data_IF_008358604704
#
_entry.id   IF_008358604704
#
_cell.length_a   1.000
_cell.length_b   1.000
_cell.length_c   1.000
_cell.angle_alpha   90.00
_cell.angle_beta   90.00
_cell.angle_gamma   90.00
#
_symmetry.space_group_name_H-M   'P 1'
#
loop_
_entity.id
_entity.type
_entity.pdbx_description
1 polymer ?
#
# COMPACT_ATOMS: atom_id res chain seq x y z
N UNK A 1 -6.96 4.39 -10.69
CA UNK A 1 -6.16 3.39 -10.48
C UNK A 1 -5.00 2.84 -10.82
N UNK A 2 -4.13 2.58 -10.15
CA UNK A 2 -2.65 2.60 -10.07
C UNK A 2 -2.14 1.35 -9.56
N UNK A 3 -1.19 0.58 -10.77
CA UNK A 3 -0.48 -0.72 -10.55
C UNK A 3 0.54 -0.41 -10.57
N UNK A 4 1.65 -0.75 -9.51
CA UNK A 4 2.68 -1.28 -9.57
C UNK A 4 3.35 -2.77 -9.34
N UNK A 5 3.60 -3.34 -10.45
CA UNK A 5 4.46 -4.64 -10.85
C UNK A 5 5.61 -5.18 -10.74
N UNK A 6 6.17 -5.82 -9.89
CA UNK A 6 7.30 -6.57 -10.44
C UNK A 6 8.69 -5.33 -10.28
N UNK A 7 8.42 -4.21 -9.82
CA UNK A 7 9.41 -2.83 -9.36
C UNK A 7 10.81 -3.38 -8.49
N UNK A 8 10.79 -4.28 -7.91
CA UNK A 8 11.52 -4.55 -6.65
C UNK A 8 12.45 -3.35 -6.29
N UNK A 9 11.13 -2.61 -5.67
CA UNK A 9 11.47 -1.37 -4.54
C UNK A 9 11.66 -1.86 -3.41
N UNK A 10 12.77 -0.73 -2.89
CA UNK A 10 13.34 -1.18 -1.68
C UNK A 10 13.03 -0.26 -0.45
N UNK A 11 12.53 1.13 -0.93
CA UNK A 11 11.90 1.82 0.00
C UNK A 11 10.66 1.94 -0.12
N UNK A 12 9.60 1.66 1.11
CA UNK A 12 8.13 1.99 1.29
C UNK A 12 7.45 2.99 0.54
N UNK A 13 6.80 2.49 -0.41
CA UNK A 13 6.05 3.44 -2.00
C UNK A 13 4.73 3.94 -1.12
N UNK A 14 4.95 3.60 0.12
CA UNK A 14 3.09 4.05 0.78
C UNK A 14 3.23 6.15 1.35
N UNK A 15 4.40 6.18 1.74
CA UNK A 15 4.27 7.39 2.04
C UNK A 15 4.16 8.60 0.82
N UNK A 16 4.74 8.34 -0.54
CA UNK A 16 4.78 9.20 -1.39
C UNK A 16 3.33 8.78 -2.70
N UNK A 17 2.91 7.29 -2.20
CA UNK A 17 1.56 6.95 -3.06
C UNK A 17 0.78 7.64 -2.46
N UNK A 18 0.39 7.79 -0.89
CA UNK A 18 -0.29 8.19 0.18
C UNK A 18 -0.70 9.80 -0.22
N UNK A 19 0.06 10.46 -0.56
CA UNK A 19 0.26 11.86 -1.10
C UNK A 19 -0.97 12.11 -2.19
N UNK A 20 -1.40 11.44 -3.49
CA UNK A 20 -1.85 11.34 -4.66
C UNK A 20 -2.81 11.70 -4.11
N UNK A 21 -3.91 12.93 -4.87
CA UNK A 21 -5.01 13.18 -4.26
C UNK A 21 -6.42 12.89 -5.00
N UNK A 22 -5.42 12.28 -5.67
CA UNK A 22 -6.96 11.50 -6.84
C UNK A 22 -6.98 9.99 -6.99
N UNK A 23 -5.80 9.47 -6.17
CA UNK A 23 -5.40 7.88 -6.11
C UNK A 23 -6.64 6.85 -5.49
N UNK A 24 -7.31 6.39 -6.16
CA UNK A 24 -8.73 5.93 -5.91
C UNK A 24 -8.72 4.56 -5.52
N UNK A 25 -7.70 3.56 -6.14
CA UNK A 25 -7.00 2.54 -6.22
C UNK A 25 -5.68 1.75 -6.71
N UNK A 26 -5.19 1.03 -5.77
CA UNK A 26 -3.65 1.00 -5.69
C UNK A 26 -3.85 -0.73 -5.59
N UNK A 27 -2.91 -1.12 -6.62
CA UNK A 27 -2.28 -2.67 -6.58
C UNK A 27 -0.41 -2.45 -6.63
N UNK A 28 -0.27 -3.13 -5.04
CA UNK A 28 1.25 -3.78 -5.52
C UNK A 28 1.45 -4.84 -5.82
N UNK A 29 1.72 -5.27 -6.71
CA UNK A 29 2.36 -7.34 -6.78
C UNK A 29 3.53 -7.20 -6.96
N UNK A 30 4.18 -7.80 -5.84
CA UNK A 30 5.86 -8.44 -6.01
C UNK A 30 7.26 -7.14 -6.00
N UNK A 31 6.00 -5.45 -5.69
CA UNK A 31 6.79 -4.11 -5.99
C UNK A 31 7.66 -4.03 -4.92
N UNK A 32 7.72 -4.49 -3.66
CA UNK A 32 8.32 -4.09 -2.90
C UNK A 32 8.48 -5.42 -2.10
N UNK A 33 10.41 -5.09 -1.63
CA UNK A 33 11.15 -6.17 -0.96
C UNK A 33 11.48 -5.68 0.16
N UNK A 34 11.16 -4.32 0.97
CA UNK A 34 11.15 -4.54 2.16
C UNK A 34 10.19 -5.28 2.78
N UNK A 35 10.22 -4.99 4.68
CA UNK A 35 9.77 -5.53 5.74
C UNK A 35 8.57 -4.28 6.04
N UNK A 36 8.47 -3.39 5.85
CA UNK A 36 7.40 -2.64 6.85
C UNK A 36 6.49 -1.76 5.92
N UNK A 37 5.52 -1.69 5.92
CA UNK A 37 4.93 -0.19 4.89
C UNK A 37 3.94 0.65 5.89
N UNK A 38 4.22 1.94 5.90
CA UNK A 38 3.87 3.20 6.74
C UNK A 38 3.02 4.03 5.87
N UNK A 39 1.32 4.04 6.64
CA UNK A 39 0.55 5.17 5.92
C UNK A 39 0.72 6.25 7.46
N UNK A 40 1.24 6.97 7.02
CA UNK A 40 0.76 7.81 7.85
C UNK A 40 -0.45 8.69 8.17
N UNK A 41 -1.16 9.67 8.79
CA UNK A 41 -2.34 10.06 9.23
C UNK A 41 -2.43 10.66 7.82
N UNK A 42 -3.95 10.72 8.17
CA UNK A 42 -4.34 11.45 6.27
C UNK A 42 -3.69 11.68 5.28
N UNK A 43 -2.84 10.16 4.91
CA UNK A 43 -2.61 9.53 4.00
C UNK A 43 -3.73 8.78 2.83
N UNK A 44 -3.49 8.93 1.63
CA UNK A 44 -4.78 8.10 0.90
C UNK A 44 -6.01 8.45 1.52
N UNK A 45 -5.86 9.92 1.00
CA UNK A 45 -7.60 10.61 1.39
C UNK A 45 -8.90 10.47 0.54
N UNK A 46 -8.14 9.27 -0.60
CA UNK A 46 -8.91 8.92 -1.49
C UNK A 46 -9.48 7.87 -2.02
N UNK A 47 -8.39 7.00 -1.40
CA UNK A 47 -8.33 5.43 -1.72
C UNK A 47 -9.68 4.55 -1.67
N UNK A 48 -9.75 4.13 -2.41
CA UNK A 48 -11.32 3.06 -1.72
C UNK A 48 -10.85 1.52 -1.96
N UNK A 49 -9.69 1.73 -2.82
CA UNK A 49 -9.54 -0.32 -2.71
C UNK A 49 -8.04 -0.32 -3.12
N UNK A 50 -7.45 -1.13 -2.21
CA UNK A 50 -5.80 -1.63 -2.38
C UNK A 50 -5.84 -3.14 -1.80
N UNK A 51 -5.38 -3.04 -2.84
CA UNK A 51 -3.87 -5.16 -3.35
C UNK A 51 -3.09 -4.62 -2.93
N UNK A 52 -2.69 -5.67 -2.25
CA UNK A 52 -1.09 -5.93 -1.67
C UNK A 52 -0.91 -7.79 -2.26
N UNK A 53 0.17 -7.75 -2.99
CA UNK A 53 0.30 -9.20 -3.45
C UNK A 53 1.44 -9.50 -3.86
N UNK A 54 1.95 -10.67 -3.13
CA UNK A 54 2.99 -11.19 -3.50
C UNK A 54 4.46 -10.16 -2.86
N UNK A 55 4.14 -10.19 -1.88
CA UNK A 55 4.73 -9.20 -1.32
C UNK A 55 5.65 -9.58 -0.01
N UNK A 56 6.30 -10.70 -0.35
CA UNK A 56 6.82 -11.73 0.60
C UNK A 56 7.47 -11.63 1.48
N UNK A 57 8.65 -10.53 1.97
CA UNK A 57 9.12 -10.01 2.62
C UNK A 57 8.45 -9.14 4.19
N UNK A 58 7.42 -8.61 3.86
CA UNK A 58 6.24 -7.59 4.39
C UNK A 58 6.01 -8.50 5.71
N UNK A 59 6.70 -7.88 6.61
CA UNK A 59 6.11 -8.35 8.15
C UNK A 59 5.18 -7.52 8.71
N UNK A 60 5.46 -6.53 8.49
CA UNK A 60 4.29 -5.27 9.31
C UNK A 60 3.53 -4.32 8.69
N UNK A 61 2.82 -3.60 8.84
CA UNK A 61 1.82 -2.51 8.26
C UNK A 61 1.67 -1.21 9.60
N UNK A 62 2.26 -0.32 9.89
CA UNK A 62 1.98 0.73 10.38
C UNK A 62 0.73 1.86 9.63
N UNK A 63 -0.34 1.58 10.30
CA UNK A 63 -1.56 2.37 9.87
C UNK A 63 -2.28 3.38 10.60
N UNK A 64 -1.42 4.67 10.36
CA UNK A 64 -1.83 5.65 11.07
C UNK A 64 -3.42 6.18 11.48
N UNK A 65 -3.88 6.65 12.25
CA UNK A 65 -5.11 6.38 12.88
C UNK A 65 -6.35 7.25 11.69
N UNK A 66 -5.93 7.96 10.83
CA UNK A 66 -6.67 9.13 10.18
C UNK A 66 -6.60 8.51 8.77
N UNK A 67 -4.95 7.36 8.70
CA UNK A 67 -5.16 7.16 6.83
C UNK A 67 -6.31 5.93 6.30
N UNK A 68 -6.30 6.58 5.10
CA UNK A 68 -7.60 5.78 4.46
C UNK A 68 -8.90 5.61 4.52
N UNK A 69 -9.16 6.90 5.17
CA UNK A 69 -10.73 7.31 5.36
C UNK A 69 -11.75 6.41 4.55
N UNK A 70 -11.56 6.51 3.33
CA UNK A 70 -12.74 6.18 2.48
C UNK A 70 -12.62 4.54 1.59
N UNK A 71 -11.43 3.81 2.92
CA UNK A 71 -11.59 2.37 2.40
C UNK A 71 -12.44 1.73 2.21
N UNK A 72 -13.11 1.20 0.98
CA UNK A 72 -13.90 -0.03 1.02
C UNK A 72 -13.47 -1.36 0.59
N UNK A 73 -12.78 -1.79 0.12
CA UNK A 73 -11.95 -3.05 0.22
C UNK A 73 -9.92 -2.81 -0.01
N UNK A 74 -9.91 -3.95 1.05
CA UNK A 74 -8.96 -4.51 1.51
C UNK A 74 -8.34 -5.83 0.83
N UNK A 75 -7.67 -6.19 -0.25
CA UNK A 75 -7.33 -7.64 -0.38
C UNK A 75 -5.60 -7.33 -0.19
N UNK A 76 -5.44 -8.76 0.38
CA UNK A 76 -4.04 -9.13 0.98
C UNK A 76 -4.07 -10.62 0.47
N UNK A 77 -2.83 -11.07 -0.18
CA UNK A 77 -2.30 -12.15 -1.10
C UNK A 77 -1.11 -12.56 -0.79
N UNK A 78 -0.24 -13.84 -0.53
CA UNK A 78 0.68 -14.01 -0.66
C UNK A 78 2.05 -12.75 -0.05
N UNK A 79 1.49 -12.52 0.85
CA UNK A 79 1.95 -11.59 1.64
C UNK A 79 3.00 -12.42 3.10
N UNK A 80 2.84 -13.13 3.39
CA UNK A 80 3.18 -14.06 4.54
C UNK A 80 4.55 -14.87 4.24
N UNK A 81 5.17 -14.75 5.75
CA UNK A 81 6.52 -15.56 6.01
C UNK A 81 6.75 -15.15 7.03
#
# INVERSE_FOLDING_TARGET
MMVLEYSELIEDPMPNLGMLPNLRDLQLRGAYKGKDITCNDNSFSQLEFLRLDSLGRLERWHLGTSAMPLIKGLYICDCLT
#
